data_IF_292128867167
#
_entry.id   IF_292128867167
#
_cell.length_a   1.000
_cell.length_b   1.000
_cell.length_c   1.000
_cell.angle_alpha   90.00
_cell.angle_beta   90.00
_cell.angle_gamma   90.00
#
_symmetry.space_group_name_H-M   'P 1'
#
loop_
_entity.id
_entity.type
_entity.pdbx_description
1 polymer ?
#
# COMPACT_ATOMS: atom_id res chain seq x y z
N UNK A 1 -12.94 7.64 6.44
CA UNK A 1 -12.30 7.73 4.78
C UNK A 1 -11.24 6.45 4.79
N UNK A 2 -10.75 5.67 3.61
CA UNK A 2 -9.78 5.05 3.47
C UNK A 2 -8.85 5.04 1.97
N UNK A 3 -8.01 5.58 1.94
CA UNK A 3 -7.79 5.72 0.56
C UNK A 3 -6.46 4.98 0.48
N UNK A 4 -6.37 3.99 -0.82
CA UNK A 4 -5.96 2.77 -1.12
C UNK A 4 -5.08 2.96 -2.32
N UNK A 5 -3.24 3.22 -2.32
CA UNK A 5 -2.98 4.17 -3.13
C UNK A 5 -2.23 1.70 -3.58
N UNK A 6 -2.19 1.98 -4.49
CA UNK A 6 -1.70 0.51 -5.46
C UNK A 6 -0.93 1.12 -6.78
N UNK A 7 -0.50 -0.05 -7.23
CA UNK A 7 0.83 0.31 -8.09
C UNK A 7 2.04 -0.79 -8.49
N UNK A 8 2.39 -1.14 -9.46
CA UNK A 8 3.83 -1.77 -8.92
C UNK A 8 4.62 -1.80 -8.31
N UNK A 9 5.40 -2.71 -7.71
CA UNK A 9 6.85 -2.74 -6.92
C UNK A 9 7.74 -1.25 -7.99
N UNK A 10 8.26 -0.24 -7.12
CA UNK A 10 8.70 0.43 -7.54
C UNK A 10 8.21 1.69 -7.86
N UNK A 11 6.84 1.64 -8.09
CA UNK A 11 6.29 2.89 -8.42
C UNK A 11 5.77 3.89 -7.46
N UNK A 12 6.72 4.32 -6.63
CA UNK A 12 6.60 4.97 -5.63
C UNK A 12 5.64 5.49 -4.50
N UNK A 13 4.66 4.26 -4.22
CA UNK A 13 3.48 4.68 -3.76
C UNK A 13 3.97 4.43 -2.16
N UNK A 14 5.27 4.44 -1.39
CA UNK A 14 5.47 4.83 0.33
C UNK A 14 6.03 6.14 -0.08
N UNK A 15 6.82 6.51 -0.67
CA UNK A 15 7.17 8.05 -0.97
C UNK A 15 6.05 8.99 -1.44
N UNK A 16 4.83 8.67 -2.04
CA UNK A 16 3.73 9.59 -2.22
C UNK A 16 3.33 9.85 -0.90
N UNK A 17 2.51 8.58 -0.30
CA UNK A 17 2.29 8.25 1.03
C UNK A 17 3.11 8.99 1.96
N UNK A 18 4.00 9.33 2.19
CA UNK A 18 4.69 9.74 3.42
C UNK A 18 4.58 11.42 3.66
N UNK A 19 4.97 12.16 1.75
CA UNK A 19 4.52 13.53 1.21
C UNK A 19 3.31 13.81 1.78
N UNK A 20 2.12 12.55 1.39
CA UNK A 20 0.99 13.03 1.57
C UNK A 20 0.18 13.59 3.04
N UNK A 21 0.57 12.41 3.99
CA UNK A 21 0.67 12.71 5.16
C UNK A 21 1.48 13.70 6.01
N UNK A 22 2.60 14.00 5.60
CA UNK A 22 3.37 15.32 5.96
C UNK A 22 2.40 16.58 5.91
N UNK A 23 1.90 16.72 4.54
CA UNK A 23 1.10 18.01 3.66
C UNK A 23 -0.01 18.02 4.52
N UNK A 24 -0.74 16.61 4.77
CA UNK A 24 -2.03 16.91 5.43
C UNK A 24 -2.31 16.62 7.21
N UNK A 25 -2.29 17.16 7.33
CA UNK A 25 -2.96 17.25 9.24
C UNK A 25 -3.92 16.22 9.33
N UNK A 26 -4.39 16.38 8.75
CA UNK A 26 -5.97 15.36 8.26
C UNK A 26 -5.58 13.65 8.38
N UNK A 27 -4.42 13.83 7.26
CA UNK A 27 -4.40 12.33 6.58
C UNK A 27 -3.30 11.39 7.58
N UNK A 28 -3.75 10.21 7.83
CA UNK A 28 -2.78 9.31 8.39
C UNK A 28 -2.46 8.04 8.30
N UNK A 29 -1.22 7.38 8.27
CA UNK A 29 -1.26 5.99 8.01
C UNK A 29 -1.54 5.23 9.19
N UNK A 30 -1.75 3.57 9.41
CA UNK A 30 -1.87 2.86 10.15
C UNK A 30 -0.90 1.82 9.66
N UNK A 31 -0.57 0.75 10.56
CA UNK A 31 0.60 -0.04 10.60
C UNK A 31 -0.51 -1.10 10.20
N UNK A 32 0.69 -2.29 9.11
CA UNK A 32 0.09 -3.19 8.41
C UNK A 32 0.80 -4.64 9.83
N UNK A 33 0.20 -5.39 9.19
CA UNK A 33 0.90 -6.65 10.06
C UNK A 33 1.66 -7.55 9.24
N UNK A 34 3.12 -8.00 9.81
CA UNK A 34 4.16 -8.70 8.93
C UNK A 34 4.67 -9.93 9.71
N UNK A 35 4.74 -11.34 8.76
CA UNK A 35 5.93 -12.01 9.61
C UNK A 35 7.66 -11.40 9.45
N UNK A 36 7.37 -10.84 8.27
CA UNK A 36 8.56 -10.43 7.73
C UNK A 36 9.80 -9.80 8.81
N UNK A 37 11.20 -10.45 9.26
CA UNK A 37 12.06 -9.77 9.81
C UNK A 37 12.31 -8.40 9.55
N UNK A 38 12.39 -7.73 10.68
CA UNK A 38 12.68 -5.86 10.49
C UNK A 38 13.37 -5.36 9.71
N UNK A 39 13.45 -4.59 9.27
CA UNK A 39 14.50 -3.88 7.98
C UNK A 39 14.83 -2.92 9.07
N UNK A 40 16.21 -1.87 8.34
CA UNK A 40 16.56 -1.21 8.75
C UNK A 40 15.86 0.24 8.22
N UNK A 41 15.31 1.01 8.93
CA UNK A 41 14.51 2.02 8.78
C UNK A 41 12.73 1.65 9.19
N UNK A 42 12.31 0.05 9.30
CA UNK A 42 11.26 -0.26 9.95
C UNK A 42 11.44 0.86 10.98
N UNK A 43 9.68 0.96 10.98
CA UNK A 43 9.39 1.54 13.28
C UNK A 43 8.41 1.16 13.37
N UNK A 44 8.44 0.05 14.29
CA UNK A 44 7.47 -0.96 14.78
C UNK A 44 6.39 -0.23 15.04
N UNK A 45 5.43 -0.17 15.60
CA UNK A 45 4.10 0.05 15.02
C UNK A 45 3.89 1.11 14.42
N UNK A 46 4.30 1.88 13.35
CA UNK A 46 4.30 3.11 12.61
C UNK A 46 4.09 2.58 11.07
N UNK A 47 5.31 1.85 10.55
CA UNK A 47 5.59 0.60 9.51
C UNK A 47 4.38 -0.28 9.74
N UNK A 48 4.81 -1.03 10.48
CA UNK A 48 4.39 -2.46 10.41
C UNK A 48 4.21 -2.48 11.89
N UNK A 49 3.21 -3.75 11.98
CA UNK A 49 3.27 -4.40 13.52
C UNK A 49 3.80 -6.06 13.06
N UNK A 50 5.32 -6.07 13.63
CA UNK A 50 6.28 -7.48 13.30
C UNK A 50 5.51 -8.53 14.61
N UNK A 51 5.23 -9.51 13.71
CA UNK A 51 4.63 -10.90 14.95
C UNK A 51 5.59 -11.89 13.95
N UNK A 52 5.76 -12.71 15.01
CA UNK A 52 6.12 -14.27 14.13
C UNK A 52 5.00 -14.64 13.42
N UNK A 53 5.12 -16.06 12.38
CA UNK A 53 4.27 -16.66 11.92
C UNK A 53 3.43 -16.93 12.20
N UNK A 54 4.09 -18.15 13.10
CA UNK A 54 2.74 -18.45 14.34
C UNK A 54 1.35 -17.54 14.67
N UNK A 55 2.02 -16.55 15.18
CA UNK A 55 1.18 -15.45 15.58
C UNK A 55 0.56 -15.06 14.28
N UNK A 56 0.82 -14.66 12.90
CA UNK A 56 -0.19 -14.22 12.26
C UNK A 56 -1.03 -15.48 11.71
N UNK A 57 -0.80 -16.42 11.77
CA UNK A 57 -1.91 -17.66 11.40
C UNK A 57 -2.95 -17.67 12.60
N UNK A 58 -2.34 -17.37 13.81
CA UNK A 58 -3.26 -17.02 14.87
C UNK A 58 -4.37 -16.14 14.39
N UNK A 59 -3.87 -14.92 14.36
CA UNK A 59 -4.46 -13.81 14.04
C UNK A 59 -5.59 -14.29 12.67
N UNK A 60 -5.34 -15.12 11.43
CA UNK A 60 -6.21 -15.54 10.94
C UNK A 60 -6.96 -16.00 11.11
N UNK A 61 -6.54 -17.25 12.19
CA UNK A 61 -7.74 -17.89 12.94
C UNK A 61 -8.61 -17.39 13.50
N UNK A 62 -8.31 -16.34 14.17
CA UNK A 62 -9.83 -15.01 15.34
C UNK A 62 -10.05 -14.53 14.30
N UNK A 63 -9.45 -14.02 12.78
CA UNK A 63 -10.56 -13.50 12.18
C UNK A 63 -10.25 -11.58 12.41
N UNK A 64 -9.05 -11.51 13.00
CA UNK A 64 -8.59 -10.21 13.00
C UNK A 64 -7.96 -9.29 12.38
N UNK A 65 -7.86 -10.11 10.69
CA UNK A 65 -7.34 -9.30 9.26
C UNK A 65 -8.84 -9.26 8.53
N UNK A 66 -8.83 -8.14 7.86
CA UNK A 66 -9.71 -7.77 6.80
C UNK A 66 -9.03 -8.20 5.66
N UNK A 67 -7.69 -8.46 5.16
CA UNK A 67 -6.75 -9.07 4.19
C UNK A 67 -5.88 -9.28 4.61
N UNK A 68 -5.14 -10.52 4.29
CA UNK A 68 -3.67 -11.00 4.11
C UNK A 68 -3.03 -11.46 2.54
N UNK A 69 -1.77 -11.33 2.31
CA UNK A 69 -0.84 -12.11 1.07
C UNK A 69 0.17 -12.76 1.45
N UNK A 70 0.70 -13.34 0.33
CA UNK A 70 1.96 -13.91 0.88
C UNK A 70 2.77 -13.49 -0.12
N UNK A 71 3.79 -12.35 0.55
CA UNK A 71 4.98 -12.08 -0.27
C UNK A 71 6.18 -12.23 -0.32
N UNK A 72 7.39 -12.91 -1.30
CA UNK A 72 8.42 -13.77 -0.93
C UNK A 72 8.53 -14.72 0.85
N UNK A 73 7.99 -15.59 0.90
CA UNK A 73 7.65 -16.40 2.14
C UNK A 73 7.17 -15.76 3.34
N UNK A 74 6.47 -14.15 3.28
CA UNK A 74 6.23 -13.79 4.16
C UNK A 74 4.74 -13.37 4.28
N UNK A 75 4.25 -13.23 5.54
CA UNK A 75 2.94 -12.37 5.69
C UNK A 75 2.74 -11.46 5.67
N UNK A 76 1.51 -10.72 5.02
CA UNK A 76 1.49 -9.50 5.02
C UNK A 76 0.06 -9.42 5.18
N UNK A 77 -0.46 -8.53 6.00
CA UNK A 77 -2.05 -8.38 6.25
C UNK A 77 -2.18 -6.66 6.87
N UNK A 78 -4.11 -6.41 6.48
CA UNK A 78 -3.83 -5.53 7.25
C UNK A 78 -5.23 -5.79 8.13
N UNK A 79 -4.87 -5.99 9.63
CA UNK A 79 -5.81 -5.78 10.98
C UNK A 79 -6.94 -4.59 10.96
N UNK A 80 -7.73 -5.46 11.62
CA UNK A 80 -8.99 -4.53 11.62
C UNK A 80 -8.67 -3.49 12.27
N UNK A 81 -7.87 -3.74 13.91
CA UNK A 81 -8.46 -3.06 14.55
C UNK A 81 -7.81 -1.59 14.68
N UNK A 82 -6.61 -1.42 13.86
CA UNK A 82 -5.51 -0.04 13.70
C UNK A 82 -6.28 0.76 12.73
N UNK A 83 -6.58 0.17 11.32
CA UNK A 83 -8.07 0.70 10.16
C UNK A 83 -8.68 1.19 11.27
N UNK A 84 -10.16 0.28 11.88
CA UNK A 84 -11.12 1.08 12.73
C UNK A 84 -10.77 2.19 13.39
N UNK A 85 -9.63 2.26 14.20
CA UNK A 85 -9.25 3.19 15.04
C UNK A 85 -9.81 4.40 14.58
N UNK A 86 -8.40 4.30 13.14
CA UNK A 86 -7.85 5.44 12.45
C UNK A 86 -9.37 6.49 11.48
N UNK A 87 -9.91 5.58 11.27
CA UNK A 87 -11.77 5.97 10.89
C UNK A 87 -12.68 6.82 11.46
N UNK A 88 -12.66 5.64 12.29
CA UNK A 88 -13.84 5.98 13.82
C UNK A 88 -13.24 7.37 14.20
N UNK A 89 -12.23 7.88 14.56
CA UNK A 89 -11.31 9.22 14.73
C UNK A 89 -11.28 10.13 13.81
N UNK A 90 -12.12 10.26 12.42
CA UNK A 90 -12.83 10.82 11.75
C UNK A 90 -11.30 11.57 10.72
N UNK A 91 -10.27 11.07 10.97
CA UNK A 91 -9.26 11.02 9.55
C UNK A 91 -9.23 10.49 8.63
N UNK A 92 -8.42 10.90 7.89
CA UNK A 92 -8.60 10.31 6.55
C UNK A 92 -7.33 8.95 7.01
N UNK A 93 -7.66 7.77 6.45
CA UNK A 93 -6.78 6.49 6.91
C UNK A 93 -5.95 6.47 5.37
N UNK A 94 -4.19 6.83 5.13
CA UNK A 94 -4.24 5.89 3.50
C UNK A 94 -2.98 4.99 4.31
N UNK A 95 -3.53 4.10 2.67
CA UNK A 95 -1.96 3.07 2.91
C UNK A 95 -1.73 2.36 1.22
N UNK A 96 -0.71 2.23 1.42
CA UNK A 96 -0.07 1.47 0.12
C UNK A 96 -0.42 -0.17 0.45
N UNK A 97 -1.19 -0.25 -0.58
CA UNK A 97 -1.84 -2.13 -1.03
C UNK A 97 -0.99 -2.79 -2.20
N UNK A 98 -0.64 -3.73 -2.52
CA UNK A 98 -0.77 -4.50 -3.62
C UNK A 98 -2.64 -4.67 -4.23
N UNK A 99 -2.51 -5.02 -5.41
CA UNK A 99 -3.23 -5.08 -6.48
C UNK A 99 -4.87 -6.31 -5.70
N UNK A 100 -3.97 -7.33 -5.12
CA UNK A 100 -4.44 -8.33 -4.85
C UNK A 100 -5.71 -7.79 -3.54
N UNK A 101 -4.61 -7.26 -2.24
CA UNK A 101 -4.94 -7.11 -0.73
C UNK A 101 -6.11 -5.35 -1.71
N UNK A 102 -5.88 -4.57 -1.99
CA UNK A 102 -6.83 -3.76 -2.42
C UNK A 102 -8.35 -4.54 -3.37
N UNK A 103 -8.25 -5.22 -4.14
CA UNK A 103 -9.28 -5.75 -4.35
C UNK A 103 -9.88 -6.48 -3.10
N UNK A 104 -9.58 -7.45 -2.06
CA UNK A 104 -9.73 -8.06 -1.05
C UNK A 104 -10.64 -6.81 -0.09
N UNK A 105 -9.64 -5.97 -0.07
CA UNK A 105 -10.00 -4.70 1.17
C UNK A 105 -11.20 -3.90 0.80
N UNK A 106 -11.46 -3.65 -0.72
CA UNK A 106 -12.66 -3.29 -1.31
C UNK A 106 -13.95 -4.65 -0.87
N UNK A 107 -14.17 -5.47 -0.95
CA UNK A 107 -14.83 -6.33 -0.98
C UNK A 107 -15.47 -6.63 0.52
N UNK A 108 -14.40 -6.21 1.48
CA UNK A 108 -14.77 -6.33 2.89
C UNK A 108 -15.14 -5.40 3.59
N UNK A 109 -14.69 -4.09 3.27
CA UNK A 109 -15.20 -2.48 3.37
C UNK A 109 -16.20 -2.00 3.08
N UNK A 110 -16.70 -2.61 1.83
CA UNK A 110 -17.81 -1.85 1.16
C UNK A 110 -19.00 -1.57 1.80
N UNK A 111 -20.00 -0.66 1.78
CA UNK A 111 -20.66 -0.09 2.59
C UNK A 111 -20.29 0.55 4.20
N UNK A 112 -18.88 -0.33 4.19
CA UNK A 112 -18.77 0.32 5.59
C UNK A 112 -17.83 1.58 5.62
N UNK A 113 -16.92 1.85 4.75
CA UNK A 113 -16.43 2.88 4.87
C UNK A 113 -16.21 3.51 3.14
N UNK A 114 -15.91 4.56 3.09
CA UNK A 114 -15.38 5.36 1.94
C UNK A 114 -14.37 4.94 1.74
N UNK A 115 -13.84 4.44 0.22
CA UNK A 115 -13.00 3.93 0.10
C UNK A 115 -12.58 4.80 -1.24
N UNK A 116 -11.37 5.18 -1.25
CA UNK A 116 -11.23 5.63 -2.65
C UNK A 116 -9.71 5.13 -3.13
N UNK A 117 -9.53 4.15 -4.43
CA UNK A 117 -8.50 3.70 -4.91
C UNK A 117 -7.73 4.11 -5.54
N UNK A 118 -6.19 4.28 -5.80
CA UNK A 118 -5.76 5.00 -6.86
C UNK A 118 -4.89 4.22 -7.16
N UNK A 119 -4.25 4.11 -8.62
CA UNK A 119 -3.37 3.35 -9.10
C UNK A 119 -2.59 4.27 -9.87
N UNK A 120 -1.31 3.88 -8.91
CA UNK A 120 0.35 4.82 -8.94
C UNK A 120 0.87 4.20 -10.91
N UNK A 121 0.85 4.64 -11.55
CA UNK A 121 1.36 3.72 -12.95
C UNK A 121 2.64 4.31 -13.53
N UNK A 122 3.38 3.84 -13.67
CA UNK A 122 4.82 3.91 -14.37
C UNK A 122 5.32 2.80 -15.36
N UNK A 123 6.07 3.36 -16.61
CA UNK A 123 6.22 3.00 -17.80
C UNK A 123 7.23 1.96 -16.99
N UNK A 124 7.35 0.81 -17.29
CA UNK A 124 8.04 -1.00 -17.35
C UNK A 124 9.53 -0.16 -17.08
N UNK A 125 9.77 0.54 -18.11
CA UNK A 125 11.90 0.84 -18.11
C UNK A 125 11.86 1.59 -16.97
N UNK A 126 10.77 2.58 -16.90
CA UNK A 126 11.30 3.53 -15.77
C UNK A 126 11.38 2.90 -13.94
N UNK A 127 10.28 1.61 -13.96
CA UNK A 127 10.11 0.58 -13.13
C UNK A 127 11.78 -0.02 -13.00
N UNK A 128 12.14 -0.01 -14.01
CA UNK A 128 13.81 -0.90 -14.13
C UNK A 128 14.65 -0.27 -13.31
N UNK A 129 14.64 0.99 -14.01
CA UNK A 129 15.76 2.09 -13.35
C UNK A 129 15.71 2.78 -11.85
N UNK A 130 14.66 2.61 -11.96
CA UNK A 130 14.15 3.00 -9.95
C UNK A 130 14.81 1.61 -9.32
N UNK A 131 14.37 0.48 -9.68
CA UNK A 131 14.47 -0.94 -9.03
C UNK A 131 15.99 -0.87 -8.50
N UNK A 132 16.88 -0.85 -10.33
CA UNK A 132 18.25 -0.96 -10.01
C UNK A 132 18.81 0.39 -9.16
N UNK A 133 18.00 1.56 -8.43
CA UNK A 133 18.93 2.73 -8.17
C UNK A 133 18.45 2.75 -6.89
N UNK A 134 17.74 1.40 -6.28
CA UNK A 134 17.66 1.26 -4.85
C UNK A 134 18.78 1.40 -3.79
N UNK A 135 18.77 2.13 -2.69
CA UNK A 135 19.77 2.04 -1.81
C UNK A 135 20.06 0.63 -1.32
N UNK A 136 18.76 -0.18 -1.27
CA UNK A 136 19.04 -1.63 -0.78
C UNK A 136 19.56 -2.54 -1.90
N UNK A 137 20.13 -2.18 -2.89
CA UNK A 137 20.78 -2.69 -3.90
C UNK A 137 20.23 -4.37 -4.65
N UNK A 138 18.87 -4.04 -4.71
CA UNK A 138 18.07 -5.70 -5.05
C UNK A 138 19.04 -6.30 -5.99
N UNK A 139 18.97 -7.92 -5.83
CA UNK A 139 19.47 -8.62 -7.01
C UNK A 139 18.99 -8.70 -8.17
N UNK A 140 19.48 -8.97 -9.46
CA UNK A 140 19.01 -8.39 -10.64
C UNK A 140 17.92 -9.78 -10.80
N UNK A 141 17.79 -11.11 -10.39
CA UNK A 141 17.11 -11.89 -10.04
C UNK A 141 15.65 -11.08 -9.30
N UNK A 142 16.01 -10.62 -8.10
CA UNK A 142 14.71 -9.70 -7.47
C UNK A 142 14.12 -8.46 -8.49
N UNK A 143 14.77 -7.71 -8.87
CA UNK A 143 14.42 -7.16 -10.35
C UNK A 143 13.23 -7.81 -11.06
N UNK A 144 14.05 -8.70 -11.73
CA UNK A 144 13.42 -9.37 -12.49
C UNK A 144 11.76 -10.24 -11.75
N UNK A 145 11.89 -10.67 -10.81
CA UNK A 145 10.58 -10.99 -9.94
C UNK A 145 9.65 -10.08 -9.94
N UNK A 146 10.27 -8.88 -9.67
CA UNK A 146 9.08 -8.08 -9.41
C UNK A 146 8.89 -6.85 -10.69
N UNK A 147 9.51 -6.86 -11.78
CA UNK A 147 8.55 -6.75 -13.23
C UNK A 147 8.18 -7.89 -13.98
N UNK A 148 8.11 -8.93 -13.65
CA UNK A 148 7.14 -10.05 -13.92
C UNK A 148 6.08 -10.07 -13.64
N UNK A 149 5.61 -9.01 -12.32
CA UNK A 149 4.50 -9.29 -11.94
C UNK A 149 3.76 -7.64 -12.83
N UNK A 150 4.47 -6.91 -13.42
CA UNK A 150 4.22 -5.90 -14.22
C UNK A 150 3.18 -5.82 -15.12
N UNK A 151 2.41 -6.92 -15.64
CA UNK A 151 1.67 -7.01 -16.54
C UNK A 151 0.32 -7.83 -16.45
N UNK A 152 -0.01 -8.28 -14.66
CA UNK A 152 -0.45 -8.60 -14.26
C UNK A 152 -1.09 -7.42 -13.24
N UNK A 153 -0.45 -6.56 -12.94
CA UNK A 153 -0.78 -5.47 -11.71
C UNK A 153 -1.59 -4.50 -12.72
N UNK A 154 -0.81 -4.14 -14.28
CA UNK A 154 -1.40 -3.74 -15.25
C UNK A 154 -2.83 -3.94 -15.20
N UNK A 155 -3.35 -4.82 -15.84
CA UNK A 155 -4.92 -5.37 -16.07
C UNK A 155 -5.61 -5.12 -15.13
N UNK A 156 -5.29 -5.00 -13.94
CA UNK A 156 -6.10 -4.42 -13.18
C UNK A 156 -6.10 -2.93 -12.74
N UNK A 157 -5.98 -2.32 -13.70
CA UNK A 157 -5.46 -0.80 -13.50
C UNK A 157 -7.19 -0.38 -13.68
N UNK A 158 -8.20 -0.84 -14.46
CA UNK A 158 -9.72 -0.48 -14.75
C UNK A 158 -10.39 -0.85 -13.27
N UNK A 159 -9.89 -1.44 -12.60
CA UNK A 159 -10.69 -1.52 -11.01
C UNK A 159 -10.42 -0.22 -10.34
N UNK A 160 -9.23 0.72 -10.36
CA UNK A 160 -9.26 1.73 -9.66
C UNK A 160 -10.27 2.91 -9.87
N UNK A 161 -10.42 3.35 -8.82
CA UNK A 161 -11.13 4.74 -9.59
C UNK A 161 -10.25 6.24 -9.79
N UNK A 162 -8.97 6.01 -9.70
CA UNK A 162 -8.48 6.98 -10.50
C UNK A 162 -6.77 6.17 -10.42
N UNK A 163 -6.45 6.45 -11.85
CA UNK A 163 -4.82 6.09 -12.22
C UNK A 163 -4.16 7.16 -12.33
N UNK A 164 -2.70 7.29 -11.66
CA UNK A 164 -2.16 8.71 -11.93
C UNK A 164 -0.52 8.18 -12.58
N UNK A 165 -0.31 8.82 -13.74
CA UNK A 165 1.11 8.77 -14.10
C UNK A 165 2.09 8.84 -13.38
N UNK A 166 3.20 8.40 -12.65
CA UNK A 166 3.92 8.90 -11.52
C UNK A 166 4.97 9.17 -12.18
N UNK A 167 5.56 9.87 -13.26
CA UNK A 167 6.68 9.89 -13.79
C UNK A 167 7.28 11.11 -13.30
N UNK A 168 6.14 12.37 -12.74
CA UNK A 168 6.92 13.08 -11.74
C UNK A 168 6.10 13.73 -10.70
N UNK A 169 6.82 13.25 -9.78
CA UNK A 169 6.60 13.09 -7.91
C UNK A 169 5.76 13.85 -7.52
N UNK A 170 6.03 15.49 -7.18
CA UNK A 170 5.64 16.52 -7.19
C UNK A 170 4.14 16.76 -7.81
N UNK A 171 4.04 16.56 -9.28
CA UNK A 171 2.74 16.30 -9.71
C UNK A 171 1.57 15.42 -9.18
N UNK A 172 2.31 14.18 -8.24
CA UNK A 172 1.87 12.76 -8.41
C UNK A 172 0.97 13.78 -7.16
N UNK A 173 1.91 13.75 -6.13
CA UNK A 173 1.90 14.01 -4.84
C UNK A 173 0.79 15.06 -4.78
N UNK A 174 0.11 16.24 -5.56
CA UNK A 174 -0.54 16.99 -5.67
C UNK A 174 -1.52 16.81 -5.93
N UNK A 175 -1.60 15.67 -6.78
CA UNK A 175 -2.91 15.30 -7.24
C UNK A 175 -3.69 14.13 -6.79
N UNK A 176 -3.00 13.54 -6.08
CA UNK A 176 -3.36 12.74 -4.89
C UNK A 176 -4.14 13.58 -3.69
N UNK A 177 -3.37 14.42 -3.16
CA UNK A 177 -3.88 15.39 -2.35
C UNK A 177 -5.42 16.07 -2.70
N UNK A 178 -5.55 16.47 -3.98
CA UNK A 178 -6.74 17.05 -4.71
C UNK A 178 -7.77 16.16 -4.73
N UNK A 179 -7.38 14.68 -4.89
CA UNK A 179 -8.23 13.30 -5.21
C UNK A 179 -9.26 13.09 -3.24
N UNK A 180 -8.10 13.95 -2.43
CA UNK A 180 -8.33 13.27 -1.39
C UNK A 180 -9.53 14.11 -0.60
N UNK A 181 -9.22 15.29 -1.26
CA UNK A 181 -9.85 16.68 -0.99
C UNK A 181 -11.47 17.01 -1.42
N UNK A 182 -10.82 16.57 -2.21
CA UNK A 182 -12.76 16.41 -3.30
C UNK A 182 -13.42 15.42 -2.84
N UNK A 183 -12.91 14.58 -2.86
CA UNK A 183 -13.93 13.13 -1.67
C UNK A 183 -13.79 13.22 -0.07
N UNK A 184 -13.49 14.41 0.52
CA UNK A 184 -13.73 14.19 1.75
C UNK A 184 -14.95 15.09 1.96
#
# INVERSE_FOLDING_TARGET
MLVILSGVAGAGKDTVKKEVVKRLDYVETFPTVTSRPMRPGDIPGVTYIFVTEEKFKEMIANNELYEYDIHHNHYYGVAKKPLQEKVAGGKVAIRDVDVNGTENLVKQLSGKVKIITIFLRVPKEELRKRLESRVDKPSQEEIELRLSRFEYEESKIEQYDYVIDNTNQEETIKKVMKIIEDNR
#
